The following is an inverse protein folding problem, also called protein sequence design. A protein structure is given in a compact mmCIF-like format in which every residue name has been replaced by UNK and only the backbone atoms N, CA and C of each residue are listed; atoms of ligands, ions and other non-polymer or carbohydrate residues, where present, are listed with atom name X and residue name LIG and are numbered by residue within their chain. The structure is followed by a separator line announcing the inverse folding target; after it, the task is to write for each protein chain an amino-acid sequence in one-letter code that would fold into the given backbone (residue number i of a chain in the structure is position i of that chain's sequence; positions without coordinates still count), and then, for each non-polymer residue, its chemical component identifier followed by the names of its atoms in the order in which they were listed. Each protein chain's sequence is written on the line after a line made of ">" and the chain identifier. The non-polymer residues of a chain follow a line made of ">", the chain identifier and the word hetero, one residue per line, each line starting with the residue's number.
data_IF_584468347083
#
_entry.id   IF_584468347083
#
_cell.length_a   1.000
_cell.length_b   1.000
_cell.length_c   1.000
_cell.angle_alpha   90.00
_cell.angle_beta   90.00
_cell.angle_gamma   90.00
#
_symmetry.space_group_name_H-M   'P 1'
#
loop_
_entity.id
_entity.type
_entity.pdbx_description
1 polymer ?
#
# COMPACT_ATOMS: atom_id res chain seq x y z
N UNK A 1 -2.54 15.56 14.98
CA UNK A 1 -1.74 15.25 14.05
C UNK A 1 -1.36 13.77 15.05
N UNK A 2 -1.35 12.76 14.31
CA UNK A 2 -1.39 11.26 15.14
C UNK A 2 0.24 10.85 14.42
N UNK A 3 0.65 10.72 15.34
CA UNK A 3 2.20 9.84 14.95
C UNK A 3 2.36 8.93 14.39
N UNK A 4 2.90 8.88 13.50
CA UNK A 4 3.30 7.26 12.63
C UNK A 4 4.15 6.48 12.37
N UNK A 5 5.44 6.78 12.98
CA UNK A 5 6.73 6.21 13.47
C UNK A 5 7.22 7.16 14.06
N UNK A 6 8.22 6.24 14.97
CA UNK A 6 8.88 6.80 16.15
C UNK A 6 10.55 6.19 16.05
N UNK A 7 11.66 6.73 15.96
CA UNK A 7 12.95 6.33 15.92
C UNK A 7 13.81 7.46 16.27
N UNK A 8 14.98 7.49 15.85
CA UNK A 8 15.95 8.62 16.10
C UNK A 8 16.52 8.96 14.61
N UNK A 9 16.79 9.91 14.81
CA UNK A 9 17.95 10.58 13.64
C UNK A 9 19.62 10.59 14.40
N UNK A 10 20.23 9.75 13.17
CA UNK A 10 21.73 9.28 13.67
C UNK A 10 22.17 10.06 12.48
N UNK A 11 23.37 10.75 13.20
CA UNK A 11 24.66 11.19 12.16
C UNK A 11 26.04 11.50 13.02
N UNK A 12 26.89 10.85 12.50
CA UNK A 12 28.36 10.85 13.19
C UNK A 12 28.29 10.24 14.58
N UNK A 13 28.06 11.15 15.14
CA UNK A 13 28.32 10.72 16.92
C UNK A 13 26.64 11.27 17.55
N UNK A 14 26.17 12.01 17.19
CA UNK A 14 24.95 12.51 17.57
C UNK A 14 23.43 11.63 17.38
N UNK A 15 23.03 11.29 18.31
CA UNK A 15 21.70 10.22 18.18
C UNK A 15 20.49 11.49 18.53
N UNK A 16 19.23 12.04 17.54
CA UNK A 16 18.27 12.64 17.75
C UNK A 16 17.09 11.52 18.09
N UNK A 17 16.16 11.34 19.32
CA UNK A 17 15.25 10.42 19.33
C UNK A 17 13.82 11.74 18.56
N UNK A 18 12.85 11.18 17.92
CA UNK A 18 11.85 11.95 17.02
C UNK A 18 10.72 11.32 17.18
N UNK A 19 9.73 11.40 16.85
CA UNK A 19 8.27 11.13 16.30
C UNK A 19 8.10 11.79 14.84
N UNK A 20 7.55 11.14 14.01
CA UNK A 20 7.28 11.46 12.75
C UNK A 20 5.45 11.53 12.32
N UNK A 21 5.18 12.39 11.71
CA UNK A 21 3.92 12.78 11.36
C UNK A 21 3.34 12.78 9.91
N UNK A 22 2.81 12.99 9.19
CA UNK A 22 2.34 13.28 7.85
C UNK A 22 1.72 14.75 8.30
N UNK A 23 2.85 15.79 6.74
CA UNK A 23 3.32 16.77 6.33
C UNK A 23 1.64 17.23 5.31
N UNK A 24 1.40 16.25 4.67
CA UNK A 24 0.35 16.47 4.05
C UNK A 24 -0.88 16.10 4.01
N UNK A 25 -2.05 16.14 3.79
CA UNK A 25 -3.28 15.81 3.60
C UNK A 25 -3.99 15.69 2.15
N UNK A 26 -4.43 14.99 1.92
CA UNK A 26 -5.09 14.65 0.48
C UNK A 26 -6.73 15.16 0.72
N UNK A 27 -7.22 15.93 0.01
CA UNK A 27 -8.67 16.68 -0.34
C UNK A 27 -9.17 15.82 -1.11
N UNK A 28 -8.98 14.35 -0.83
CA UNK A 28 -10.30 13.17 -1.99
C UNK A 28 -10.96 13.37 -1.18
N UNK A 29 -12.11 13.46 -2.09
CA UNK A 29 -14.02 13.71 -1.58
C UNK A 29 -14.07 12.22 -1.54
N UNK A 30 -14.62 11.90 -0.48
CA UNK A 30 -14.69 10.39 0.04
C UNK A 30 -16.45 9.86 -0.74
N UNK A 31 -16.30 9.60 -1.94
CA UNK A 31 -17.43 8.84 -2.61
C UNK A 31 -17.52 7.45 -2.21
N UNK A 32 -18.84 7.42 -1.86
CA UNK A 32 -19.26 5.97 -1.11
C UNK A 32 -20.09 5.17 -2.48
N UNK A 33 -19.56 3.92 -2.65
CA UNK A 33 -20.37 3.24 -3.43
C UNK A 33 -21.20 3.04 -2.87
N UNK A 34 -22.43 3.18 -4.24
CA UNK A 34 -23.75 2.39 -3.62
C UNK A 34 -24.60 1.98 -5.27
N UNK A 35 -25.48 1.49 -5.16
CA UNK A 35 -26.72 0.95 -6.30
C UNK A 35 -27.43 2.00 -6.43
N UNK A 36 -26.83 2.47 -7.57
CA UNK A 36 -27.95 3.38 -8.38
C UNK A 36 -29.39 3.61 -8.16
N UNK A 37 -30.06 2.27 -7.98
CA UNK A 37 -31.39 1.91 -8.01
C UNK A 37 -32.20 2.33 -6.98
N UNK A 38 -31.34 2.59 -5.81
CA UNK A 38 -31.79 2.11 -4.04
C UNK A 38 -30.92 3.39 -3.14
N UNK A 39 -29.58 3.80 -3.33
CA UNK A 39 -28.75 3.86 -3.04
C UNK A 39 -28.18 3.20 -1.71
N UNK A 40 -27.98 1.86 -1.86
CA UNK A 40 -28.02 0.74 -0.74
C UNK A 40 -26.55 0.46 -1.20
N UNK A 41 -25.70 1.06 0.18
CA UNK A 41 -24.25 1.06 -0.48
C UNK A 41 -23.40 -0.62 -0.22
N UNK A 42 -22.71 -0.53 -0.78
CA UNK A 42 -21.75 -2.04 -1.98
C UNK A 42 -20.73 -2.32 -0.97
N UNK A 43 -20.70 -3.43 -0.23
CA UNK A 43 -19.45 -3.91 0.42
C UNK A 43 -18.76 -4.98 -0.47
N UNK A 44 -17.38 -4.60 -0.38
CA UNK A 44 -16.60 -5.85 -0.75
C UNK A 44 -16.35 -6.84 0.50
N UNK A 45 -16.37 -8.19 0.00
CA UNK A 45 -15.96 -9.40 0.47
C UNK A 45 -14.37 -9.60 -0.27
N UNK A 46 -13.51 -10.31 0.54
CA UNK A 46 -12.56 -11.03 -0.27
C UNK A 46 -12.47 -12.46 -0.36
N UNK A 47 -12.01 -12.61 -0.93
CA UNK A 47 -12.56 -14.40 -1.80
C UNK A 47 -11.31 -14.85 -2.25
N UNK A 48 -10.98 -16.08 -1.52
CA UNK A 48 -9.61 -17.07 -2.41
C UNK A 48 -10.70 -17.25 -3.70
N UNK A 49 -9.31 -17.43 -4.77
CA UNK A 49 -9.73 -17.73 -6.06
C UNK A 49 -9.69 -19.39 -6.36
N UNK A 50 -9.02 -20.16 -5.16
CA UNK A 50 -8.70 -21.75 -5.62
C UNK A 50 -10.19 -22.15 -5.09
N UNK A 51 -10.83 -21.89 -4.36
CA UNK A 51 -12.35 -22.38 -3.77
C UNK A 51 -13.37 -21.54 -3.84
N UNK A 52 -13.14 -20.56 -3.71
CA UNK A 52 -14.23 -19.16 -3.62
C UNK A 52 -14.82 -19.21 -1.92
N UNK A 53 -13.97 -19.04 -1.12
CA UNK A 53 -14.49 -18.77 0.06
C UNK A 53 -13.62 -17.66 0.87
N UNK A 54 -14.55 -16.89 1.48
CA UNK A 54 -14.29 -15.16 2.03
C UNK A 54 -13.21 -15.80 3.21
N UNK A 55 -12.25 -14.60 2.81
CA UNK A 55 -11.51 -14.61 3.52
C UNK A 55 -11.50 -13.32 4.80
N UNK A 56 -10.78 -13.93 5.94
CA UNK A 56 -10.90 -12.73 7.00
C UNK A 56 -8.97 -12.01 6.96
N UNK A 57 -9.23 -11.03 7.34
CA UNK A 57 -8.06 -9.91 6.99
C UNK A 57 -6.98 -10.42 7.72
N UNK A 58 -7.14 -11.16 9.18
CA UNK A 58 -5.93 -11.67 9.66
C UNK A 58 -5.32 -13.09 9.39
N UNK A 59 -5.97 -13.42 7.58
CA UNK A 59 -5.27 -14.72 7.25
C UNK A 59 -4.81 -14.05 5.90
N UNK A 60 -4.82 -13.18 5.72
CA UNK A 60 -4.05 -12.57 4.21
C UNK A 60 -2.51 -11.95 4.45
N UNK A 61 -1.98 -12.89 4.45
CA UNK A 61 -0.05 -13.01 4.11
C UNK A 61 0.26 -12.36 2.60
N UNK A 62 1.72 -12.20 2.89
CA UNK A 62 2.06 -11.73 1.31
C UNK A 62 2.70 -12.49 0.29
N UNK A 63 1.81 -12.55 -0.61
CA UNK A 63 2.75 -13.72 -1.92
C UNK A 63 3.81 -12.95 -2.41
N UNK A 64 4.96 -14.05 -2.91
CA UNK A 64 5.80 -13.34 -3.81
C UNK A 64 6.09 -14.45 -4.77
N UNK A 65 6.09 -14.39 -6.02
CA UNK A 65 5.87 -15.74 -6.81
C UNK A 65 7.33 -16.02 -7.81
N UNK A 66 7.65 -16.91 -7.18
CA UNK A 66 9.03 -17.27 -8.33
C UNK A 66 8.82 -17.26 -9.78
N UNK A 67 9.90 -17.35 -10.45
CA UNK A 67 9.72 -17.53 -11.99
C UNK A 67 9.20 -18.49 -12.26
N UNK A 68 9.25 -19.97 -11.57
CA UNK A 68 8.65 -21.19 -12.43
C UNK A 68 6.78 -21.49 -11.74
N UNK A 69 6.31 -20.17 -11.43
CA UNK A 69 5.03 -20.38 -10.84
C UNK A 69 4.41 -20.83 -9.13
N UNK A 70 5.53 -20.88 -8.68
CA UNK A 70 5.51 -20.78 -6.85
C UNK A 70 5.23 -20.42 -6.18
N UNK A 71 4.59 -20.35 -4.96
CA UNK A 71 4.13 -18.71 -4.57
C UNK A 71 5.01 -19.23 -2.86
N UNK A 72 5.85 -17.88 -2.90
CA UNK A 72 6.40 -17.72 -1.15
C UNK A 72 5.44 -16.67 -0.56
N UNK A 73 4.42 -17.80 1.10
CA UNK A 73 4.28 -16.93 1.92
C UNK A 73 4.75 -16.57 2.57
N UNK A 74 4.92 -15.08 2.70
CA UNK A 74 5.55 -14.34 3.72
C UNK A 74 4.77 -13.80 4.48
N UNK A 75 4.57 -14.26 5.46
CA UNK A 75 4.18 -13.63 6.81
C UNK A 75 4.64 -11.94 7.36
N UNK A 76 3.58 -11.12 8.34
CA UNK A 76 3.95 -9.99 8.82
C UNK A 76 5.03 -10.63 10.12
N UNK A 77 5.51 -11.89 10.48
CA UNK A 77 6.65 -12.28 11.42
C UNK A 77 7.97 -12.63 10.41
N UNK A 78 7.74 -12.92 9.30
CA UNK A 78 8.65 -13.16 8.36
C UNK A 78 9.54 -11.23 8.00
N UNK A 79 8.13 -10.26 7.84
CA UNK A 79 8.82 -9.04 7.82
C UNK A 79 9.31 -8.45 8.59
N UNK A 80 9.00 -8.85 10.24
CA UNK A 80 9.46 -8.40 11.19
C UNK A 80 10.88 -8.52 11.41
N UNK A 81 11.26 -9.95 11.23
CA UNK A 81 12.92 -10.39 10.94
C UNK A 81 13.81 -9.89 10.11
N UNK A 82 13.49 -9.24 9.05
CA UNK A 82 14.13 -8.45 7.97
C UNK A 82 15.42 -8.19 8.66
N UNK A 83 16.73 -8.63 8.66
CA UNK A 83 18.04 -7.49 9.14
C UNK A 83 18.40 -6.11 8.52
N UNK A 84 17.16 -5.27 8.69
CA UNK A 84 17.31 -4.06 8.22
C UNK A 84 18.38 -3.00 9.04
N UNK A 85 19.53 -2.54 8.72
CA UNK A 85 20.47 -1.65 9.63
C UNK A 85 19.26 -0.68 9.98
N UNK A 86 18.72 0.33 9.26
CA UNK A 86 17.77 1.41 9.08
C UNK A 86 16.58 1.19 10.24
N UNK A 87 16.54 -0.08 10.91
CA UNK A 87 15.16 -0.26 11.75
C UNK A 87 15.08 0.79 12.68
N UNK A 88 14.30 1.25 12.56
CA UNK A 88 13.92 2.96 13.17
C UNK A 88 14.89 3.78 13.63
N UNK A 89 15.90 3.79 12.62
CA UNK A 89 17.21 4.77 12.67
C UNK A 89 16.70 5.90 10.99
N UNK A 90 16.87 6.82 10.75
CA UNK A 90 17.06 7.92 9.90
C UNK A 90 18.67 8.34 10.08
N UNK A 91 19.45 8.17 9.10
CA UNK A 91 21.03 7.66 9.14
C UNK A 91 21.16 8.61 8.24
N UNK A 92 21.96 9.56 8.71
CA UNK A 92 22.55 11.06 7.70
C UNK A 92 23.58 10.79 7.00
N UNK A 93 23.61 10.39 5.62
CA UNK A 93 24.50 10.27 4.74
C UNK A 93 25.40 11.10 4.46
N UNK A 94 24.96 12.40 4.15
CA UNK A 94 25.40 13.34 3.30
C UNK A 94 24.87 14.65 3.44
N UNK A 95 25.08 16.27 3.65
CA UNK A 95 24.55 17.52 3.60
C UNK A 95 24.68 17.82 2.07
N UNK A 96 23.75 18.46 1.42
CA UNK A 96 23.74 19.18 0.01
C UNK A 96 22.88 19.82 -0.38
N UNK A 97 23.29 21.07 -1.21
CA UNK A 97 22.21 22.58 -1.69
C UNK A 97 21.15 21.92 -1.99
N UNK A 98 20.08 22.17 -1.45
CA UNK A 98 18.84 22.14 -2.27
C UNK A 98 18.55 21.71 -4.24
N UNK A 99 19.06 22.39 -4.26
CA UNK A 99 19.31 23.01 -5.87
C UNK A 99 20.17 21.26 -6.14
N UNK A 100 20.79 20.80 -5.90
CA UNK A 100 21.17 19.59 -6.05
C UNK A 100 20.37 18.20 -6.41
N UNK A 101 18.79 18.40 -5.63
CA UNK A 101 17.67 17.48 -5.44
C UNK A 101 16.55 18.20 -6.20
N UNK A 102 16.35 17.47 -7.37
CA UNK A 102 15.58 17.19 -8.67
C UNK A 102 14.20 17.47 -7.99
N UNK A 103 13.24 18.27 -8.13
CA UNK A 103 12.21 18.42 -7.97
C UNK A 103 11.27 17.00 -7.87
N UNK A 104 11.45 16.15 -9.04
CA UNK A 104 10.84 14.81 -9.56
C UNK A 104 11.12 13.59 -8.69
N UNK A 105 12.48 13.54 -7.84
CA UNK A 105 12.28 13.01 -6.60
C UNK A 105 11.58 12.75 -5.61
N UNK A 106 10.99 14.21 -5.39
CA UNK A 106 10.16 14.32 -3.86
C UNK A 106 8.90 13.21 -3.97
N UNK A 107 8.57 12.80 -3.12
CA UNK A 107 7.12 11.76 -3.09
C UNK A 107 6.60 12.37 -1.60
N UNK A 108 6.44 12.39 -0.25
CA UNK A 108 5.84 11.85 0.96
C UNK A 108 6.95 12.84 1.75
N UNK A 109 6.03 13.84 2.08
CA UNK A 109 6.56 14.98 3.19
C UNK A 109 5.93 14.80 5.00
N UNK A 110 6.91 14.85 5.95
CA UNK A 110 6.79 14.32 7.29
C UNK A 110 7.10 15.07 8.04
N UNK A 111 6.52 15.57 8.88
CA UNK A 111 6.87 17.01 10.05
C UNK A 111 7.70 15.94 11.29
N UNK A 112 9.48 16.08 11.78
CA UNK A 112 9.64 15.66 12.90
C UNK A 112 9.56 16.49 14.01
N UNK A 113 9.20 15.73 15.24
CA UNK A 113 9.12 16.31 16.25
C UNK A 113 10.59 15.66 17.78
N UNK A 114 10.71 16.20 18.38
CA UNK A 114 11.70 15.66 19.29
C UNK A 114 11.06 14.54 20.17
N UNK A 115 11.06 13.61 20.33
CA UNK A 115 10.54 12.74 21.36
C UNK A 115 10.72 12.87 22.77
N UNK A 116 11.71 13.44 23.29
CA UNK A 116 12.45 13.42 24.35
C UNK A 116 13.08 15.11 24.85
N UNK A 117 12.86 14.97 25.90
CA UNK A 117 13.71 16.69 26.30
C UNK A 117 15.40 16.49 25.94
N UNK A 118 15.59 15.01 26.45
CA UNK A 118 17.07 15.15 26.21
C UNK A 118 17.26 15.14 24.32
N UNK A 119 16.46 14.84 24.11
CA UNK A 119 16.43 15.09 22.21
C UNK A 119 16.24 16.62 21.95
N UNK A 120 16.32 17.47 22.61
CA UNK A 120 15.79 18.91 22.43
C UNK A 120 16.65 19.64 21.77
N UNK A 121 17.73 19.55 22.54
CA UNK A 121 18.95 20.11 22.18
C UNK A 121 19.50 20.05 21.14
N UNK A 122 20.20 18.92 20.82
CA UNK A 122 20.68 18.73 19.65
C UNK A 122 19.80 18.70 18.34
N UNK A 123 18.47 18.25 18.70
CA UNK A 123 17.20 18.80 17.66
C UNK A 123 17.26 20.02 16.85
N UNK A 124 17.03 21.05 17.99
CA UNK A 124 17.24 22.62 17.83
C UNK A 124 18.49 22.98 16.89
N UNK A 125 19.91 22.03 17.34
CA UNK A 125 21.19 22.25 16.90
C UNK A 125 20.92 22.10 15.55
N UNK A 126 20.99 21.21 15.28
CA UNK A 126 20.60 20.28 14.09
C UNK A 126 19.97 21.42 12.85
N UNK A 127 18.78 21.99 13.51
CA UNK A 127 17.84 22.70 12.73
C UNK A 127 18.66 24.20 12.38
N UNK A 128 19.07 24.41 13.26
CA UNK A 128 19.66 25.87 13.08
C UNK A 128 21.08 25.82 12.33
N UNK A 129 21.51 24.53 12.52
CA UNK A 129 23.14 24.54 11.44
C UNK A 129 22.10 24.36 9.70
N UNK A 130 21.12 23.42 9.67
CA UNK A 130 19.88 23.66 8.48
C UNK A 130 20.15 25.14 8.09
N UNK A 131 18.90 25.57 8.69
CA UNK A 131 18.58 27.07 8.54
C UNK A 131 19.45 27.92 8.47
N UNK A 132 20.90 27.81 9.00
CA UNK A 132 21.77 28.92 8.65
C UNK A 132 22.94 28.52 7.23
N UNK A 133 22.87 27.38 6.96
CA UNK A 133 23.83 26.79 6.14
C UNK A 133 23.06 26.72 4.24
N UNK A 134 21.38 26.80 4.60
CA UNK A 134 21.21 26.40 3.37
C UNK A 134 21.21 24.77 2.65
N UNK A 135 21.77 24.14 3.65
CA UNK A 135 21.69 22.87 3.08
C UNK A 135 20.76 21.88 3.65
N UNK A 136 20.58 20.62 3.47
CA UNK A 136 19.37 19.62 2.94
C UNK A 136 20.34 18.28 2.81
N UNK A 137 20.03 17.51 4.51
CA UNK A 137 20.78 16.62 4.76
C UNK A 137 19.97 14.95 4.06
N UNK A 138 20.87 14.41 3.43
CA UNK A 138 20.43 13.33 2.50
C UNK A 138 20.39 12.27 3.41
N UNK A 139 19.36 11.43 3.75
CA UNK A 139 19.15 10.36 4.70
C UNK A 139 18.74 8.90 4.35
N UNK A 140 18.90 7.71 4.77
CA UNK A 140 18.21 6.49 4.58
C UNK A 140 17.56 6.48 5.76
N UNK A 141 16.18 5.90 5.59
CA UNK A 141 15.09 5.73 6.55
C UNK A 141 14.03 4.09 6.26
N UNK A 142 13.86 3.43 7.52
CA UNK A 142 13.33 2.00 7.17
C UNK A 142 11.46 2.89 7.28
N UNK A 143 10.97 3.12 6.50
CA UNK A 143 9.26 3.21 6.57
C UNK A 143 8.45 2.25 6.62
N UNK A 144 8.21 1.47 7.91
CA UNK A 144 7.16 0.27 7.44
C UNK A 144 8.14 -0.72 7.39
N UNK A 145 8.18 -1.22 6.12
CA UNK A 145 8.96 -2.24 6.32
C UNK A 145 10.05 -2.43 4.58
N UNK A 146 10.09 -0.96 4.48
CA UNK A 146 10.83 -0.53 3.40
C UNK A 146 11.67 0.68 3.50
N UNK A 147 13.10 0.05 2.90
CA UNK A 147 13.97 1.11 2.93
C UNK A 147 13.66 2.19 1.94
N UNK A 148 13.66 3.80 2.44
CA UNK A 148 13.80 4.55 1.77
C UNK A 148 14.96 5.10 1.41
N UNK A 149 15.25 6.30 0.18
CA UNK A 149 15.93 7.13 0.76
C UNK A 149 14.99 8.64 0.75
N UNK A 150 15.79 9.99 1.31
CA UNK A 150 14.55 10.87 2.12
C UNK A 150 16.14 11.84 2.11
N UNK A 151 15.59 13.19 2.64
CA UNK A 151 16.09 14.26 2.73
C UNK A 151 15.25 15.26 4.15
N UNK A 152 16.26 15.78 4.94
CA UNK A 152 16.02 16.77 5.76
C UNK A 152 16.05 18.11 5.68
N UNK A 153 15.26 18.78 5.93
CA UNK A 153 15.14 20.61 5.77
C UNK A 153 14.56 21.09 6.65
N UNK A 154 14.84 22.29 7.12
CA UNK A 154 14.03 23.29 7.92
C UNK A 154 12.97 24.09 6.85
N UNK A 155 12.07 23.81 7.55
CA UNK A 155 10.58 24.51 7.33
C UNK A 155 9.81 24.91 8.24
N UNK A 156 8.99 25.97 8.35
CA UNK A 156 8.22 26.37 9.44
C UNK A 156 8.95 26.37 10.56
N UNK A 157 10.24 26.51 11.09
CA UNK A 157 10.74 26.61 12.26
C UNK A 157 11.08 25.04 12.40
N UNK A 158 10.14 23.91 11.71
CA UNK A 158 10.39 22.49 12.45
C UNK A 158 11.39 22.00 11.00
N UNK A 159 11.86 20.21 11.69
CA UNK A 159 12.89 19.49 11.02
C UNK A 159 11.47 18.76 9.87
N UNK A 160 11.78 19.08 8.61
CA UNK A 160 10.32 18.37 7.47
C UNK A 160 11.43 17.30 6.54
N UNK A 161 11.05 15.94 7.06
CA UNK A 161 11.49 14.70 6.13
C UNK A 161 10.48 14.70 5.00
N UNK A 162 11.56 14.68 4.09
CA UNK A 162 10.71 14.37 2.58
C UNK A 162 11.19 12.84 1.72
N UNK A 163 10.57 11.68 1.76
CA UNK A 163 10.49 11.06 0.97
C UNK A 163 11.25 10.83 -0.19
N UNK A 164 12.13 10.48 -0.96
CA UNK A 164 12.79 10.54 -2.08
C UNK A 164 12.29 9.00 -2.97
N UNK A 165 11.95 9.51 -4.17
CA UNK A 165 11.94 7.90 -5.50
C UNK A 165 13.75 7.59 -5.45
N UNK A 166 13.79 6.40 -5.56
CA UNK A 166 15.24 5.96 -6.17
C UNK A 166 15.36 6.48 -7.49
N UNK A 167 16.56 6.41 -8.06
CA UNK A 167 16.56 7.01 -9.31
C UNK A 167 16.67 5.73 -10.88
N UNK A 168 16.16 4.60 -10.30
CA UNK A 168 15.47 3.86 -11.05
C UNK A 168 13.86 3.53 -11.23
N UNK A 169 13.27 4.09 -10.40
CA UNK A 169 11.51 4.55 -10.49
C UNK A 169 11.51 5.74 -11.19
N UNK A 170 12.55 6.37 -11.30
CA UNK A 170 12.20 7.92 -12.34
C UNK A 170 12.25 6.96 -14.08
N UNK A 171 11.49 7.73 -14.71
CA UNK A 171 11.46 7.25 -16.15
C UNK A 171 12.24 8.08 -16.91
N UNK A 172 13.05 7.60 -17.49
CA UNK A 172 13.63 8.88 -18.62
C UNK A 172 12.74 8.67 -19.74
N UNK A 173 12.75 10.32 -20.30
CA UNK A 173 11.59 10.49 -21.85
C UNK A 173 12.08 9.93 -22.78
N UNK A 174 11.92 9.52 -23.56
CA UNK A 174 11.97 8.74 -24.86
C UNK A 174 11.26 8.90 -25.87
N UNK A 175 10.62 10.23 -25.91
CA UNK A 175 9.86 10.88 -27.19
C UNK A 175 10.83 10.98 -28.09
N UNK A 176 10.06 10.91 -29.90
CA UNK A 176 10.99 11.19 -30.49
C UNK A 176 11.16 12.35 -31.16
N UNK A 177 10.55 13.61 -30.55
CA UNK A 177 10.64 14.69 -30.90
C UNK A 177 11.98 15.35 -30.17
N UNK A 178 12.36 15.03 -28.94
CA UNK A 178 13.51 15.41 -28.68
C UNK A 178 14.84 15.19 -29.49
N UNK A 179 15.22 13.99 -30.63
CA UNK A 179 15.76 14.52 -31.32
C UNK A 179 16.40 15.14 -32.46
N UNK A 180 14.78 15.85 -32.87
CA UNK A 180 14.30 16.56 -33.96
C UNK A 180 14.95 18.07 -33.74
N UNK A 181 16.17 18.55 -34.74
CA UNK A 181 16.53 19.98 -34.82
C UNK A 181 15.82 20.82 -35.92
N UNK A 182 14.80 21.58 -34.98
CA UNK A 182 14.45 22.49 -35.64
C UNK A 182 14.77 23.94 -35.64
N UNK A 183 15.15 24.38 -36.76
CA UNK A 183 15.19 26.05 -36.72
C UNK A 183 14.40 26.93 -36.72
N UNK A 184 14.66 27.34 -34.63
CA UNK A 184 13.70 28.26 -34.23
C UNK A 184 14.54 29.53 -34.69
N UNK A 185 13.14 30.03 -35.14
CA UNK A 185 14.12 31.65 -35.21
C UNK A 185 14.20 32.37 -34.14
N UNK A 186 15.08 33.23 -34.74
CA UNK A 186 15.63 33.84 -32.78
C UNK A 186 14.24 35.30 -32.50
N UNK A 187 13.45 35.67 -33.87
CA UNK A 187 12.42 36.17 -33.55
C UNK A 187 11.19 36.21 -32.77
N UNK A 188 11.20 34.28 -32.89
CA UNK A 188 9.98 34.04 -31.93
C UNK A 188 9.90 33.45 -30.84
N UNK A 189 11.64 33.21 -30.61
CA UNK A 189 11.81 32.36 -29.46
C UNK A 189 12.04 34.32 -28.72
N UNK A 190 11.79 35.75 -28.87
CA UNK A 190 12.10 36.93 -28.12
C UNK A 190 10.63 37.66 -28.25
N UNK A 191 9.81 36.62 -29.75
CA UNK A 191 8.23 37.38 -28.98
C UNK A 191 8.03 36.15 -27.67
N UNK A 192 7.90 34.78 -28.24
CA UNK A 192 7.54 33.73 -26.74
C UNK A 192 8.04 34.51 -25.15
N UNK A 193 9.55 34.95 -25.41
CA UNK A 193 9.75 35.60 -24.07
C UNK A 193 9.41 36.78 -23.47
N UNK A 194 8.51 37.60 -24.30
CA UNK A 194 8.10 38.55 -24.20
C UNK A 194 6.48 38.52 -23.60
N UNK A 195 5.93 37.22 -24.20
CA UNK A 195 4.51 36.61 -23.64
C UNK A 195 4.66 36.13 -21.95
N UNK A 196 5.93 35.47 -22.22
CA UNK A 196 6.26 34.81 -20.54
C UNK A 196 6.38 36.39 -19.51
N UNK A 197 7.38 36.89 -20.00
CA UNK A 197 7.61 37.96 -19.39
C UNK A 197 5.82 39.10 -18.87
N UNK A 198 5.51 38.98 -19.59
CA UNK A 198 3.66 39.75 -19.29
C UNK A 198 3.00 38.90 -18.66
N UNK A 199 3.40 37.51 -18.38
CA UNK A 199 2.44 36.53 -17.79
C UNK A 199 3.28 36.50 -16.41
N UNK A 200 4.38 36.95 -16.14
CA UNK A 200 5.02 36.55 -14.64
C UNK A 200 4.32 37.13 -13.37
N UNK A 201 4.67 36.60 -12.45
CA UNK A 201 4.12 36.90 -11.43
C UNK A 201 4.59 36.18 -9.93
N UNK A 202 4.07 36.07 -8.88
CA UNK A 202 4.16 36.04 -7.65
C UNK A 202 2.92 34.11 -7.18
N UNK A 203 3.79 33.69 -6.82
CA UNK A 203 3.25 32.44 -7.17
C UNK A 203 2.05 32.29 -5.08
N UNK A 204 1.22 32.45 -5.60
CA UNK A 204 0.60 32.32 -3.78
C UNK A 204 -0.25 30.92 -3.89
N UNK A 205 -0.40 29.91 -3.13
CA UNK A 205 -1.24 28.71 -3.22
C UNK A 205 -2.52 28.96 -2.80
N UNK A 206 -2.82 29.84 -1.80
CA UNK A 206 -4.12 30.16 -1.62
C UNK A 206 -4.61 30.73 -2.54
N UNK A 207 -4.24 31.41 -3.24
CA UNK A 207 -5.60 32.14 -4.53
C UNK A 207 -5.95 31.11 -5.45
N UNK A 208 -5.53 29.99 -5.53
CA UNK A 208 -6.35 29.07 -6.11
C UNK A 208 -7.29 27.88 -5.43
N UNK A 209 -8.41 27.41 -6.20
CA UNK A 209 -9.76 26.88 -5.39
C UNK A 209 -9.59 25.19 -6.54
N UNK A 210 -10.03 24.14 -5.74
CA UNK A 210 -10.16 23.31 -6.76
C UNK A 210 -11.98 23.20 -7.54
N UNK A 211 -11.58 23.71 -8.63
CA UNK A 211 -12.50 23.50 -9.31
C UNK A 211 -13.86 22.57 -9.42
N UNK A 212 -13.44 21.78 -9.52
CA UNK A 212 -13.83 20.22 -9.44
C UNK A 212 -14.70 19.97 -7.92
N UNK A 213 -14.25 20.45 -6.91
CA UNK A 213 -15.10 20.57 -5.34
C UNK A 213 -16.08 21.60 -5.58
N UNK A 214 -15.41 22.89 -5.78
CA UNK A 214 -16.79 23.57 -6.28
C UNK A 214 -18.24 23.22 -7.20
N UNK A 215 -17.85 22.93 -7.87
CA UNK A 215 -18.49 22.05 -9.40
C UNK A 215 -19.64 20.92 -8.68
N UNK A 216 -18.62 20.33 -7.61
CA UNK A 216 -19.46 19.03 -7.11
C UNK A 216 -20.49 19.50 -6.33
N UNK A 217 -20.12 20.39 -5.29
CA UNK A 217 -20.87 21.21 -4.31
C UNK A 217 -22.06 21.68 -4.78
N UNK A 218 -21.78 22.45 -5.71
CA UNK A 218 -23.40 23.04 -6.63
C UNK A 218 -24.02 21.66 -7.11
N UNK A 219 -23.23 20.54 -7.39
CA UNK A 219 -24.42 19.38 -8.10
C UNK A 219 -25.29 19.13 -7.26
N UNK A 220 -24.66 18.63 -5.89
CA UNK A 220 -25.13 18.15 -4.72
C UNK A 220 -26.15 18.82 -4.22
N UNK A 221 -25.97 20.01 -4.16
CA UNK A 221 -27.38 21.47 -4.15
C UNK A 221 -28.22 20.81 -4.87
N UNK A 222 -28.06 21.33 -6.38
CA UNK A 222 -29.21 21.35 -7.16
C UNK A 222 -29.78 19.70 -6.77
N UNK A 223 -29.37 18.97 -6.67
CA UNK A 223 -30.10 17.71 -6.26
C UNK A 223 -30.51 17.60 -5.13
N UNK A 224 -30.24 18.31 -4.23
CA UNK A 224 -30.96 18.22 -2.74
C UNK A 224 -32.22 18.85 -2.65
N UNK A 225 -32.26 20.80 -3.56
CA UNK A 225 -33.39 21.10 -3.89
C UNK A 225 -33.99 20.80 -4.66
N UNK A 226 -33.71 19.94 -5.89
CA UNK A 226 -34.65 18.97 -6.79
C UNK A 226 -35.20 17.90 -6.43
N UNK A 227 -34.87 17.83 -4.88
CA UNK A 227 -35.53 16.58 -4.32
C UNK A 227 -34.74 15.17 -4.87
N UNK A 228 -34.03 15.10 -5.35
CA UNK A 228 -33.48 13.56 -6.44
C UNK A 228 -32.59 12.94 -5.60
N UNK A 229 -33.24 12.89 -4.30
CA UNK A 229 -32.74 12.25 -2.78
C UNK A 229 -33.23 10.76 -3.01
N UNK A 230 -32.31 9.90 -3.26
CA UNK A 230 -32.20 8.37 -2.69
C UNK A 230 -32.03 8.13 -1.29
N UNK A 231 -32.98 7.65 -0.41
CA UNK A 231 -32.75 7.28 0.70
C UNK A 231 -32.40 5.53 1.16
N UNK A 232 -31.39 5.54 1.00
CA UNK A 232 -30.54 3.90 1.37
C UNK A 232 -31.71 3.52 2.42
N UNK A 233 -32.06 2.15 1.93
CA UNK A 233 -32.31 0.96 2.72
C UNK A 233 -31.86 0.29 3.61
N UNK A 234 -31.76 0.70 5.07
CA UNK A 234 -30.87 0.21 6.19
C UNK A 234 -31.66 -1.28 5.99
N UNK A 235 -30.99 -2.32 5.37
CA UNK A 235 -31.22 -3.37 5.50
C UNK A 235 -30.94 -4.23 6.56
N UNK A 236 -32.24 -5.05 7.03
CA UNK A 236 -31.76 -6.02 8.65
C UNK A 236 -30.85 -7.26 8.39
N UNK A 237 -29.90 -6.51 7.81
CA UNK A 237 -28.99 -7.83 7.20
C UNK A 237 -27.80 -7.82 8.48
N UNK A 238 -28.29 -9.07 9.33
CA UNK A 238 -27.71 -9.98 10.26
C UNK A 238 -26.89 -9.36 11.29
N UNK A 239 -27.23 -9.03 12.63
CA UNK A 239 -26.42 -8.72 13.48
C UNK A 239 -25.79 -9.79 13.71
N UNK A 240 -24.85 -10.61 13.72
CA UNK A 240 -23.98 -11.28 13.96
C UNK A 240 -23.81 -11.26 15.59
N UNK A 241 -24.69 -10.72 16.78
CA UNK A 241 -24.53 -10.61 17.87
C UNK A 241 -24.78 -11.94 18.84
N UNK A 242 -25.78 -12.53 18.29
CA UNK A 242 -26.09 -13.54 19.41
C UNK A 242 -25.30 -15.00 19.73
N UNK A 243 -24.21 -14.94 19.10
CA UNK A 243 -23.09 -16.07 19.71
C UNK A 243 -22.03 -15.29 21.13
N UNK A 244 -22.75 -14.55 21.59
CA UNK A 244 -22.06 -14.49 23.26
C UNK A 244 -23.13 -14.57 24.47
N UNK A 245 -24.47 -14.69 23.74
CA UNK A 245 -25.84 -14.68 24.44
C UNK A 245 -25.90 -16.21 25.17
N UNK A 246 -25.50 -16.93 23.90
CA UNK A 246 -25.30 -18.71 24.73
C UNK A 246 -24.39 -19.02 25.17
N UNK A 247 -23.01 -18.44 24.85
CA UNK A 247 -21.85 -18.83 25.89
C UNK A 247 -22.20 -18.34 27.75
N UNK A 248 -23.03 -17.38 27.62
CA UNK A 248 -23.25 -16.49 29.22
C UNK A 248 -24.52 -17.81 29.33
N UNK A 249 -25.35 -18.12 28.98
CA UNK A 249 -26.50 -19.42 28.94
C UNK A 249 -25.83 -20.57 29.44
N UNK A 250 -24.49 -20.91 28.45
CA UNK A 250 -24.40 -22.67 28.63
C UNK A 250 -23.32 -22.43 30.13
N UNK A 251 -22.00 -21.17 30.15
CA UNK A 251 -21.56 -20.99 31.26
C UNK A 251 -22.49 -21.16 32.88
N UNK A 252 -23.35 -20.62 32.77
CA UNK A 252 -24.16 -20.41 33.92
C UNK A 252 -24.91 -22.04 34.19
N UNK A 253 -25.08 -22.45 33.16
CA UNK A 253 -26.24 -24.01 33.37
C UNK A 253 -24.74 -24.84 33.69
N UNK A 254 -23.00 -25.05 33.40
CA UNK A 254 -22.02 -25.30 33.97
C UNK A 254 -21.86 -25.75 35.10
N UNK A 255 -21.91 -23.89 35.41
CA UNK A 255 -21.36 -23.47 37.46
C UNK A 255 -22.69 -24.31 37.73
N UNK A 256 -24.26 -24.19 37.20
CA UNK A 256 -25.26 -25.00 37.90
C UNK A 256 -25.31 -26.26 37.70
N UNK A 257 -24.67 -26.59 36.95
CA UNK A 257 -24.70 -28.42 37.39
C UNK A 257 -23.08 -29.00 38.17
N UNK A 258 -22.22 -27.60 38.17
CA UNK A 258 -21.14 -28.19 39.32
C UNK A 258 -21.02 -27.43 40.58
N UNK A 259 -22.63 -27.00 40.81
CA UNK A 259 -22.70 -26.29 42.65
C UNK A 259 -24.03 -27.60 43.02
N UNK A 260 -24.13 -28.41 42.25
CA UNK A 260 -24.92 -29.34 42.71
C UNK A 260 -24.66 -30.94 42.66
N UNK A 261 -23.51 -31.15 42.61
CA UNK A 261 -22.87 -32.66 42.80
C UNK A 261 -21.65 -32.83 43.56
N UNK A 262 -21.56 -32.42 44.63
CA UNK A 262 -20.33 -33.27 45.33
C UNK A 262 -20.74 -34.39 46.20
N UNK A 263 -20.31 -35.92 46.11
CA UNK A 263 -20.71 -37.27 46.78
C UNK A 263 -20.58 -38.17 46.37
N UNK A 264 -19.45 -38.92 45.92
CA UNK A 264 -18.98 -40.17 45.44
C UNK A 264 -18.89 -41.06 46.67
N UNK A 265 -18.30 -42.38 46.28
CA UNK A 265 -18.05 -43.48 45.41
C UNK A 265 -19.21 -44.83 46.14
N UNK A 266 -19.74 -45.92 45.28
CA UNK A 266 -19.24 -47.06 45.79
C UNK A 266 -19.57 -47.95 44.71
N UNK A 267 -18.73 -49.03 44.46
CA UNK A 267 -18.99 -50.42 43.43
C UNK A 267 -20.18 -51.43 44.00
N UNK A 268 -20.51 -52.30 42.72
CA UNK A 268 -20.79 -53.48 43.13
C UNK A 268 -21.45 -54.31 42.35
N UNK A 269 -21.76 -55.63 41.64
CA UNK A 269 -22.12 -56.95 41.78
C UNK A 269 -24.02 -57.00 40.46
N UNK A 270 -22.79 -57.92 39.96
CA UNK A 270 -23.91 -58.99 39.34
C UNK A 270 -25.19 -58.82 38.58
N UNK A 271 -25.46 -59.76 37.12
CA UNK A 271 -25.25 -60.87 37.01
C UNK A 271 -25.76 -60.84 35.17
N UNK A 272 -25.59 -61.11 34.18
CA UNK A 272 -25.79 -62.45 33.09
C UNK A 272 -25.21 -62.33 31.63
N UNK A 273 -25.41 -63.81 31.38
CA UNK A 273 -25.05 -64.10 29.80
C UNK A 273 -25.33 -63.54 28.17
N UNK A 274 -23.99 -63.56 27.93
CA UNK A 274 -23.78 -63.77 27.01
C UNK A 274 -24.58 -64.57 25.68
N UNK A 275 -24.26 -65.01 24.08
CA UNK A 275 -22.93 -64.05 23.68
C UNK A 275 -23.43 -64.40 21.90
N UNK A 276 -22.62 -63.91 21.00
CA UNK A 276 -22.33 -64.29 20.06
C UNK A 276 -22.60 -63.46 18.60
N UNK A 277 -21.55 -63.08 17.68
CA UNK A 277 -20.50 -63.77 16.51
C UNK A 277 -21.39 -63.35 15.53
N UNK A 278 -21.66 -62.57 14.41
CA UNK A 278 -19.81 -62.09 13.56
C UNK A 278 -20.01 -61.45 12.75
N UNK A 279 -19.68 -60.33 12.29
CA UNK A 279 -18.97 -59.82 10.89
C UNK A 279 -19.04 -61.12 9.57
N UNK A 280 -18.42 -60.95 8.02
CA UNK A 280 -18.51 -59.36 7.80
C UNK A 280 -18.93 -59.02 6.26
N UNK A 281 -18.80 -57.88 5.78
CA UNK A 281 -18.27 -57.72 4.53
C UNK A 281 -19.35 -57.52 3.05
N UNK A 282 -19.02 -56.81 2.10
CA UNK A 282 -18.53 -55.63 1.80
C UNK A 282 -18.81 -55.23 -0.30
N UNK A 283 -18.51 -53.93 -0.52
CA UNK A 283 -18.07 -52.80 -1.65
C UNK A 283 -18.98 -53.05 -2.40
N UNK A 284 -18.47 -51.90 -3.53
CA UNK A 284 -18.73 -51.40 -4.62
C UNK A 284 -20.16 -50.47 -4.99
N UNK A 285 -20.31 -49.97 -6.00
CA UNK A 285 -19.14 -48.61 -6.63
C UNK A 285 -19.45 -47.59 -7.66
N UNK A 286 -19.27 -46.49 -7.55
CA UNK A 286 -19.58 -45.30 -8.74
C UNK A 286 -20.13 -45.85 -10.11
N UNK A 287 -20.71 -45.21 -10.98
CA UNK A 287 -19.85 -44.63 -12.22
C UNK A 287 -21.53 -43.10 -12.67
N UNK A 288 -20.97 -42.33 -13.64
CA UNK A 288 -21.86 -41.20 -13.59
C UNK A 288 -22.36 -41.01 -15.03
N UNK A 289 -23.31 -40.14 -15.78
CA UNK A 289 -23.61 -39.45 -16.57
C UNK A 289 -22.62 -38.79 -17.20
N UNK A 290 -22.70 -38.28 -18.60
CA UNK A 290 -23.35 -38.08 -20.07
C UNK A 290 -22.38 -38.15 -21.26
N UNK A 291 -23.28 -37.56 -21.98
CA UNK A 291 -22.46 -37.94 -23.46
C UNK A 291 -21.94 -36.47 -23.95
N UNK A 292 -20.80 -36.44 -25.10
CA UNK A 292 -19.99 -35.10 -25.59
C UNK A 292 -20.55 -34.65 -26.79
N UNK A 293 -19.70 -33.73 -27.21
CA UNK A 293 -20.42 -33.00 -28.43
C UNK A 293 -19.26 -32.37 -29.01
N UNK A 294 -19.39 -33.08 -30.51
CA UNK A 294 -18.15 -32.18 -31.87
C UNK A 294 -17.38 -31.29 -31.30
N UNK A 295 -16.18 -31.34 -32.10
CA UNK A 295 -15.52 -29.75 -32.46
C UNK A 295 -14.63 -30.21 -33.97
N UNK A 296 -15.01 -29.34 -34.37
CA UNK A 296 -13.74 -28.83 -35.17
C UNK A 296 -13.18 -27.81 -35.54
N UNK A 297 -12.26 -26.83 -35.87
CA UNK A 297 -11.37 -27.28 -37.53
C UNK A 297 -10.67 -26.70 -37.82
N UNK A 298 -9.43 -27.51 -37.88
CA UNK A 298 -8.30 -26.90 -38.90
C UNK A 298 -7.76 -25.41 -39.18
N UNK A 299 -6.61 -25.41 -38.43
CA UNK A 299 -5.30 -24.83 -39.38
C UNK A 299 -5.56 -24.67 -40.92
N UNK A 300 -4.68 -24.42 -41.89
CA UNK A 300 -2.97 -24.18 -41.42
C UNK A 300 -2.54 -22.87 -42.45
N UNK A 301 -0.93 -22.66 -41.99
CA UNK A 301 0.02 -22.91 -43.07
C UNK A 301 0.21 -20.73 -43.82
N UNK A 302 2.07 -21.05 -43.27
CA UNK A 302 3.11 -20.52 -44.57
C UNK A 302 2.92 -19.01 -44.68
N UNK A 303 4.22 -18.67 -45.11
CA UNK A 303 5.55 -18.93 -45.81
C UNK A 303 6.95 -17.87 -45.50
N UNK A 304 7.58 -17.81 -44.85
CA UNK A 304 8.93 -17.96 -46.01
C UNK A 304 9.87 -16.42 -46.75
N UNK A 305 10.57 -16.13 -46.62
CA UNK A 305 11.98 -16.69 -46.73
C UNK A 305 13.62 -15.76 -47.17
N UNK A 306 14.46 -15.75 -46.65
CA UNK A 306 15.81 -15.16 -47.05
C UNK A 306 16.17 -13.72 -46.50
N UNK A 307 17.56 -13.50 -46.78
CA UNK A 307 18.77 -13.87 -47.53
C UNK A 307 20.05 -13.90 -46.58
N UNK A 308 21.41 -14.33 -47.57
CA UNK A 308 22.61 -13.80 -46.58
C UNK A 308 23.42 -12.69 -47.27
N UNK A 309 24.92 -12.42 -47.12
CA UNK A 309 25.66 -12.18 -47.43
C UNK A 309 26.36 -11.59 -46.35
N UNK A 310 28.03 -12.04 -45.85
CA UNK A 310 29.37 -12.70 -46.55
C UNK A 310 30.29 -11.04 -46.60
N UNK A 311 30.88 -10.97 -45.28
CA UNK A 311 32.45 -10.51 -45.15
C UNK A 311 32.78 -9.13 -45.51
N UNK A 312 33.73 -8.50 -45.27
CA UNK A 312 35.69 -9.06 -45.43
C UNK A 312 36.22 -8.40 -44.75
N UNK A 313 37.40 -8.63 -43.75
CA UNK A 313 38.80 -7.86 -43.04
C UNK A 313 38.35 -6.68 -42.77
N UNK A 314 39.22 -6.32 -40.98
CA UNK A 314 40.40 -6.91 -40.33
C UNK A 314 42.15 -6.02 -40.70
N UNK A 315 42.19 -4.98 -40.04
CA UNK A 315 43.58 -4.35 -39.45
C UNK A 315 43.01 -3.43 -38.53
N UNK A 316 44.41 -2.99 -37.85
CA UNK A 316 44.95 -4.10 -36.70
C UNK A 316 46.10 -2.45 -36.13
N UNK A 317 45.80 -2.23 -34.95
CA UNK A 317 46.96 -1.40 -33.96
C UNK A 317 47.13 -0.19 -33.89
N UNK A 318 47.60 0.11 -32.16
CA UNK A 318 48.41 1.29 -32.65
C UNK A 318 47.92 2.45 -32.33
N UNK A 319 48.14 3.44 -31.23
CA UNK A 319 48.99 3.29 -30.13
C UNK A 319 47.74 3.58 -28.79
#
# INVERSE_FOLDING_TARGET
>A
MRAMWKGTVSFGLVSIPIKMYGATATHDISFRQVRRSDGSRVKYKRVAEADGEVVEYSEIAKGYELPDGRMVVLTDDDMEQLPLPTKKVVDVLEFVPLEQIDPILYNKSYFLEPDTNAGLKPYLLLREALESSDMVAVVKVTIGTREQMATIRVRDGVLTMSTLLWADEVRKPEFGFLGEDLDLRPQEVKMAQALLASMEGDFDPEEYTDEYEVALDELVEAKLEGNEVLQPAVGEGEEESDNVVDLMAALQASIDRAKKGEGEPVAGVDQDEKPAKKKPAAKKSAAKKAPAKKAAKKQPAKKAAAKKTTAKKAAKKAS
#
